data_IF_129965473444
#
_entry.id   IF_129965473444
#
_cell.length_a   1.000
_cell.length_b   1.000
_cell.length_c   1.000
_cell.angle_alpha   90.00
_cell.angle_beta   90.00
_cell.angle_gamma   90.00
#
_symmetry.space_group_name_H-M   'P 1'
#
loop_
_entity.id
_entity.type
_entity.pdbx_description
1 polymer ?
#
# COMPACT_ATOMS: atom_id res chain seq x y z
N UNK A 1 -2.93 -2.87 12.38
CA UNK A 1 -2.75 -2.38 12.05
C UNK A 1 -4.28 -1.80 10.90
N UNK A 2 -4.68 -0.35 10.94
CA UNK A 2 -5.65 -0.19 10.12
C UNK A 2 -5.51 0.57 8.72
N UNK A 3 -6.17 0.03 7.78
CA UNK A 3 -6.03 1.21 6.50
C UNK A 3 -5.41 2.32 6.69
N UNK A 4 -6.20 3.39 7.07
CA UNK A 4 -6.19 4.87 7.08
C UNK A 4 -4.95 5.18 7.90
N UNK A 5 -4.15 4.49 8.75
CA UNK A 5 -3.24 4.64 9.19
C UNK A 5 -1.80 4.18 7.91
N UNK A 6 -2.01 3.43 7.37
CA UNK A 6 -1.03 3.07 6.02
C UNK A 6 -1.41 4.49 5.27
N UNK A 7 -2.76 4.72 5.00
CA UNK A 7 -2.99 5.94 3.64
C UNK A 7 -2.12 6.91 4.39
N UNK A 8 -2.78 7.16 5.36
CA UNK A 8 -2.24 8.91 6.00
C UNK A 8 -0.74 8.87 6.15
N UNK A 9 0.30 7.22 6.33
CA UNK A 9 1.82 7.41 6.50
C UNK A 9 2.31 7.71 4.91
N UNK A 10 1.73 6.88 4.19
CA UNK A 10 2.33 6.42 2.72
C UNK A 10 1.69 7.47 1.58
N UNK A 11 0.96 7.68 1.60
CA UNK A 11 -0.59 8.89 0.48
C UNK A 11 0.64 9.17 -0.37
N UNK A 12 1.35 10.24 0.06
CA UNK A 12 2.28 10.92 -0.50
C UNK A 12 3.26 10.80 -1.35
N UNK A 13 3.92 9.11 -0.71
CA UNK A 13 4.60 8.83 -1.24
C UNK A 13 4.34 7.94 -3.06
N UNK A 14 2.97 7.68 -3.23
CA UNK A 14 2.53 7.48 -4.22
C UNK A 14 3.02 6.23 -4.44
N UNK A 15 4.19 5.21 -4.37
CA UNK A 15 4.35 4.09 -4.15
C UNK A 15 4.77 3.87 -3.24
N UNK A 16 4.79 2.48 -2.77
CA UNK A 16 5.67 2.37 -1.22
C UNK A 16 5.97 0.90 -1.23
N UNK A 17 7.17 0.36 -0.64
CA UNK A 17 7.44 -1.19 -0.50
C UNK A 17 7.30 -1.46 0.93
N UNK A 18 7.20 -3.39 1.17
CA UNK A 18 6.99 -3.44 2.60
C UNK A 18 8.08 -3.32 3.36
N UNK A 19 9.54 -3.40 2.69
CA UNK A 19 10.01 -3.18 4.00
C UNK A 19 10.37 -1.27 4.24
N UNK A 20 9.60 -0.28 4.05
CA UNK A 20 9.19 0.77 4.22
C UNK A 20 8.43 0.98 5.11
N UNK A 21 6.96 0.01 5.46
CA UNK A 21 6.53 -0.68 6.58
C UNK A 21 6.92 -1.32 7.66
N UNK A 22 7.40 -2.14 7.67
CA UNK A 22 8.31 -2.52 8.65
C UNK A 22 9.42 -1.59 9.39
N UNK A 23 10.35 -0.74 8.38
CA UNK A 23 10.64 0.58 8.75
C UNK A 23 9.88 1.32 9.68
N UNK A 24 9.02 1.86 9.44
CA UNK A 24 8.09 2.25 10.38
C UNK A 24 6.93 1.49 10.92
N UNK A 25 6.95 0.38 11.43
CA UNK A 25 6.15 -0.33 11.46
C UNK A 25 6.04 -1.90 11.99
N UNK A 26 7.39 -2.00 12.77
CA UNK A 26 8.26 -3.35 12.97
C UNK A 26 7.39 -4.64 12.86
N UNK A 27 6.34 -4.34 13.93
CA UNK A 27 5.22 -5.52 13.85
C UNK A 27 4.30 -5.29 12.91
N UNK A 28 4.33 -4.93 11.60
CA UNK A 28 3.43 -4.99 10.75
C UNK A 28 3.17 -6.35 10.06
N UNK A 29 2.14 -7.07 10.23
CA UNK A 29 1.07 -7.97 9.84
C UNK A 29 1.13 -8.03 7.81
N UNK A 30 2.02 -8.52 7.65
CA UNK A 30 1.98 -8.71 6.11
C UNK A 30 0.59 -8.92 5.16
N UNK A 31 0.01 -10.23 6.05
CA UNK A 31 -1.63 -10.17 5.98
C UNK A 31 -2.48 -9.02 5.50
N UNK A 32 -2.21 -8.00 6.00
CA UNK A 32 -2.95 -6.54 5.71
C UNK A 32 -2.70 -6.43 4.37
N UNK A 33 -1.62 -6.26 3.82
CA UNK A 33 -1.31 -5.36 2.10
C UNK A 33 -2.21 -6.81 1.37
N UNK A 34 -2.21 -8.01 1.61
CA UNK A 34 -2.67 -9.00 0.94
C UNK A 34 -4.17 -8.48 1.50
N UNK A 35 -5.23 -8.62 2.44
CA UNK A 35 -6.47 -8.53 2.61
C UNK A 35 -6.72 -6.73 1.79
N UNK A 36 -6.25 -5.86 1.94
CA UNK A 36 -6.54 -4.52 1.23
C UNK A 36 -6.28 -4.77 -0.36
N UNK A 37 -5.20 -5.71 -0.87
CA UNK A 37 -5.19 -5.65 -2.26
C UNK A 37 -6.59 -6.39 -2.98
N UNK A 38 -7.39 -7.44 -2.04
CA UNK A 38 -8.40 -7.89 -2.24
C UNK A 38 -9.66 -7.14 -2.04
N UNK A 39 -9.56 -5.97 -1.24
CA UNK A 39 -10.71 -4.88 -1.20
C UNK A 39 -10.68 -3.86 -2.09
N UNK A 40 -9.35 -3.79 -2.95
CA UNK A 40 -8.89 -2.80 -4.09
C UNK A 40 -8.74 -1.75 -2.99
N UNK A 41 -8.37 -1.50 -2.06
CA UNK A 41 -7.42 -0.23 -1.00
C UNK A 41 -6.19 -0.47 -1.36
N UNK A 42 -5.63 -1.37 -1.84
CA UNK A 42 -3.93 -1.19 -2.50
C UNK A 42 -4.43 -1.87 -4.22
N UNK A 43 -3.04 -1.17 -4.90
CA UNK A 43 -2.89 -1.73 -6.21
C UNK A 43 -0.97 -3.04 -5.71
N UNK A 44 -1.46 -3.70 -6.31
CA UNK A 44 -0.22 -4.61 -5.71
C UNK A 44 0.90 -4.60 -7.13
N UNK A 45 1.97 -3.98 -7.40
CA UNK A 45 2.83 -3.70 -8.48
C UNK A 45 4.07 -5.03 -8.09
N UNK A 46 5.00 -4.70 -9.20
CA UNK A 46 6.10 -6.03 -9.12
C UNK A 46 6.75 -5.40 -7.89
N UNK A 47 7.41 -6.95 -7.47
CA UNK A 47 8.84 -6.73 -6.63
C UNK A 47 8.18 -6.03 -4.61
N UNK A 48 7.11 -6.34 -5.05
CA UNK A 48 6.52 -5.85 -2.85
C UNK A 48 6.25 -4.70 -3.08
N UNK A 49 5.83 -4.05 -4.40
CA UNK A 49 5.72 -2.36 -4.22
C UNK A 49 4.24 -2.61 -4.13
N UNK A 50 3.60 -1.04 -3.44
CA UNK A 50 2.19 -1.31 -3.63
C UNK A 50 1.95 0.53 -4.39
N UNK A 51 1.01 0.71 -4.50
CA UNK A 51 0.35 1.84 -4.61
C UNK A 51 -0.96 1.81 -4.20
N UNK A 52 -1.84 3.47 -4.01
CA UNK A 52 -2.94 3.47 -3.90
C UNK A 52 -3.91 3.59 -5.15
N UNK A 53 -4.77 2.66 -5.41
CA UNK A 53 -5.46 3.36 -6.48
C UNK A 53 -6.05 4.33 -7.55
N UNK A 54 -6.16 5.28 -6.13
CA UNK A 54 -6.25 6.83 -6.82
C UNK A 54 -5.28 7.53 -8.13
N UNK A 55 -3.71 6.45 -7.50
CA UNK A 55 -3.08 6.47 -8.57
C UNK A 55 -2.53 5.81 -10.09
N UNK A 56 -3.44 4.78 -9.93
CA UNK A 56 -3.26 3.53 -11.06
C UNK A 56 -4.52 3.77 -11.74
N UNK A 57 -5.76 4.38 -11.29
CA UNK A 57 -6.63 5.01 -12.53
C UNK A 57 -6.60 6.17 -13.05
N UNK A 58 -5.45 7.17 -13.20
CA UNK A 58 -5.14 7.91 -14.01
C UNK A 58 -4.20 7.76 -15.27
N UNK A 59 -4.36 6.31 -15.71
CA UNK A 59 -3.18 5.86 -16.75
C UNK A 59 -4.21 4.91 -17.71
N UNK A 60 -5.73 5.01 -17.57
CA UNK A 60 -6.06 4.89 -19.14
C UNK A 60 -6.97 5.90 -19.50
N UNK A 61 -6.17 6.42 -20.69
CA UNK A 61 -6.34 7.26 -21.70
C UNK A 61 -6.40 6.56 -22.88
#
# INVERSE_FOLDING_TARGET
MKFWQLRNQFYDLICFNINQVYAWQPGFDKNNLTRWVKQNLLVKLRNSWYSFPDYVKMSVS
#
